data_IF_719086136372
#
_entry.id   IF_719086136372
#
_cell.length_a   1.000
_cell.length_b   1.000
_cell.length_c   1.000
_cell.angle_alpha   90.00
_cell.angle_beta   90.00
_cell.angle_gamma   90.00
#
_symmetry.space_group_name_H-M   'P 1'
#
loop_
_entity.id
_entity.type
_entity.pdbx_description
1 polymer ?
#
# COMPACT_ATOMS: atom_id res chain seq x y z
N UNK A 1 14.86 27.10 -83.80
CA UNK A 1 14.92 26.15 -83.19
C UNK A 1 15.54 25.63 -82.25
N UNK A 2 15.28 25.46 -80.91
CA UNK A 2 15.56 25.21 -79.62
C UNK A 2 14.96 25.39 -78.40
N UNK A 3 14.02 24.16 -78.46
CA UNK A 3 13.14 23.69 -77.24
C UNK A 3 13.45 21.90 -77.09
N UNK A 4 14.93 21.92 -76.18
CA UNK A 4 15.58 20.84 -75.86
C UNK A 4 16.29 20.98 -74.98
N UNK A 5 16.28 20.97 -73.89
CA UNK A 5 17.26 21.26 -72.68
C UNK A 5 16.57 21.21 -71.32
N UNK A 6 15.25 21.85 -71.38
CA UNK A 6 14.55 21.61 -69.97
C UNK A 6 14.09 20.16 -69.27
N UNK A 7 13.86 19.34 -69.48
CA UNK A 7 12.98 17.75 -69.66
C UNK A 7 14.29 17.08 -69.06
N UNK A 8 15.51 17.32 -69.21
CA UNK A 8 16.64 16.08 -68.58
C UNK A 8 17.34 16.66 -67.26
N UNK A 9 16.79 17.60 -66.41
CA UNK A 9 16.91 18.26 -64.79
C UNK A 9 15.96 17.72 -63.96
N UNK A 10 14.53 17.64 -64.47
CA UNK A 10 13.08 17.49 -64.05
C UNK A 10 13.68 15.53 -63.63
N UNK A 11 14.02 14.98 -64.57
CA UNK A 11 14.00 13.32 -64.26
C UNK A 11 15.23 12.93 -63.72
N UNK A 12 15.78 13.60 -63.41
CA UNK A 12 17.58 13.30 -62.62
C UNK A 12 17.04 13.75 -61.04
N UNK A 13 15.90 14.77 -60.68
CA UNK A 13 15.74 14.55 -58.86
C UNK A 13 14.55 13.71 -58.72
N UNK A 14 14.01 12.86 -59.52
CA UNK A 14 13.25 11.69 -59.14
C UNK A 14 13.40 10.45 -59.26
N UNK A 15 14.84 10.65 -59.02
CA UNK A 15 15.76 9.36 -58.58
C UNK A 15 16.66 9.24 -57.75
N UNK A 16 16.31 9.90 -56.81
CA UNK A 16 16.68 10.03 -55.03
C UNK A 16 15.68 8.90 -54.47
N UNK A 17 16.55 7.78 -54.03
CA UNK A 17 15.56 7.00 -53.50
C UNK A 17 15.60 7.35 -51.75
N UNK A 18 14.58 7.90 -51.65
CA UNK A 18 14.09 8.42 -50.41
C UNK A 18 14.34 7.22 -49.79
N UNK A 19 15.57 6.69 -48.76
CA UNK A 19 15.38 5.78 -47.74
C UNK A 19 14.52 5.94 -46.77
N UNK A 20 13.10 4.94 -47.10
CA UNK A 20 12.04 4.97 -46.25
C UNK A 20 12.79 4.44 -44.90
N UNK A 21 13.53 5.02 -44.04
CA UNK A 21 13.96 4.12 -42.68
C UNK A 21 12.76 3.81 -42.68
N UNK A 22 13.42 2.35 -42.47
CA UNK A 22 12.41 1.44 -42.11
C UNK A 22 12.16 1.57 -39.98
N UNK A 23 10.78 2.02 -40.11
CA UNK A 23 9.98 2.52 -38.75
C UNK A 23 10.26 1.40 -37.49
N UNK A 24 10.48 0.90 -37.38
CA UNK A 24 10.70 0.03 -35.64
C UNK A 24 10.06 1.11 -34.36
N UNK A 25 9.26 0.42 -33.73
CA UNK A 25 8.95 0.69 -32.65
C UNK A 25 8.38 -0.54 -31.68
N UNK A 26 8.10 -0.27 -30.39
CA UNK A 26 7.60 -1.58 -29.54
C UNK A 26 7.14 -0.71 -28.42
N UNK A 27 5.91 -0.49 -28.64
CA UNK A 27 4.98 -0.32 -27.48
C UNK A 27 4.70 -1.26 -26.23
N UNK A 28 4.76 -0.57 -25.25
CA UNK A 28 4.28 -2.30 -23.87
C UNK A 28 3.09 -1.18 -23.42
N UNK A 29 2.16 -2.06 -23.39
CA UNK A 29 0.86 -1.45 -22.67
C UNK A 29 0.57 -2.63 -21.50
N UNK A 30 0.37 -2.19 -20.33
CA UNK A 30 -0.01 -2.79 -19.40
C UNK A 30 -1.62 -2.87 -19.27
N UNK A 31 -2.34 -4.62 -18.83
CA UNK A 31 -3.33 -4.97 -19.23
C UNK A 31 -4.19 -4.54 -17.65
N UNK A 32 -5.32 -3.65 -17.76
CA UNK A 32 -5.82 -3.17 -16.08
C UNK A 32 -6.69 -4.99 -15.70
N UNK A 33 -6.89 -4.78 -14.25
CA UNK A 33 -7.14 -6.04 -13.69
C UNK A 33 -5.86 -6.68 -12.53
N UNK A 34 -5.16 -6.29 -12.34
CA UNK A 34 -3.82 -6.71 -11.73
C UNK A 34 -3.98 -7.15 -10.22
N UNK A 35 -4.79 -6.97 -9.71
CA UNK A 35 -5.05 -7.16 -8.09
C UNK A 35 -5.60 -8.46 -8.01
N UNK A 36 -5.50 -9.29 -9.06
CA UNK A 36 -6.13 -10.79 -9.10
C UNK A 36 -4.97 -11.79 -9.59
N UNK A 37 -3.83 -11.06 -10.22
CA UNK A 37 -2.70 -12.04 -10.89
C UNK A 37 -1.72 -12.65 -9.66
N UNK A 38 -1.25 -13.95 -10.13
CA UNK A 38 -0.65 -14.73 -9.70
C UNK A 38 0.62 -14.37 -10.15
N UNK A 39 1.87 -14.40 -9.18
CA UNK A 39 3.68 -13.52 -9.22
C UNK A 39 4.26 -15.40 -10.28
N UNK A 40 3.61 -16.41 -10.60
CA UNK A 40 4.28 -17.00 -11.45
C UNK A 40 4.34 -16.11 -13.22
N UNK A 41 3.49 -15.00 -13.07
CA UNK A 41 3.53 -14.46 -14.56
C UNK A 41 4.71 -13.52 -14.63
N UNK A 42 5.27 -13.36 -13.73
CA UNK A 42 6.70 -12.28 -13.60
C UNK A 42 8.22 -13.16 -13.24
N UNK A 43 7.88 -14.37 -13.12
CA UNK A 43 8.87 -15.11 -12.55
C UNK A 43 10.17 -15.48 -13.95
N UNK A 44 9.35 -15.24 -15.34
CA UNK A 44 9.79 -15.74 -16.44
C UNK A 44 10.67 -17.05 -16.30
N UNK A 45 10.30 -17.84 -15.78
CA UNK A 45 10.25 -19.37 -16.02
C UNK A 45 10.37 -19.60 -17.22
N UNK A 46 11.34 -19.64 -18.12
CA UNK A 46 11.98 -20.26 -19.19
C UNK A 46 10.74 -20.30 -20.47
N UNK A 47 9.42 -20.26 -20.10
CA UNK A 47 7.75 -20.16 -20.42
C UNK A 47 6.61 -19.28 -19.70
N UNK A 48 6.31 -18.38 -20.70
CA UNK A 48 5.14 -17.38 -20.03
C UNK A 48 3.75 -18.42 -20.43
N UNK A 49 3.97 -19.43 -21.46
CA UNK A 49 2.71 -19.76 -22.05
C UNK A 49 1.95 -20.30 -20.84
N UNK A 50 0.40 -20.19 -20.97
CA UNK A 50 -0.69 -20.24 -19.91
C UNK A 50 -0.61 -19.29 -18.72
N UNK A 51 0.35 -18.41 -18.69
CA UNK A 51 0.12 -17.01 -17.59
C UNK A 51 -1.16 -16.17 -17.61
N UNK A 52 -1.66 -15.80 -16.63
CA UNK A 52 -2.69 -14.28 -17.05
C UNK A 52 -2.06 -13.67 -17.88
N UNK A 53 -2.27 -12.97 -18.26
CA UNK A 53 -2.23 -11.98 -19.55
C UNK A 53 -2.25 -10.45 -18.26
N UNK A 54 -0.81 -9.62 -18.31
CA UNK A 54 -0.50 -8.47 -17.74
C UNK A 54 -0.06 -7.61 -18.83
N UNK A 55 0.56 -7.70 -19.93
CA UNK A 55 0.84 -6.96 -20.81
C UNK A 55 0.67 -7.38 -22.43
N UNK A 56 0.45 -6.32 -23.05
CA UNK A 56 0.68 -6.44 -24.67
C UNK A 56 1.86 -5.71 -24.99
N UNK A 57 2.24 -6.25 -26.50
CA UNK A 57 3.53 -6.07 -26.95
C UNK A 57 3.24 -5.26 -28.02
N UNK A 58 3.10 -4.11 -28.83
CA UNK A 58 2.24 -3.59 -30.07
C UNK A 58 3.59 -3.65 -31.13
N UNK A 59 4.29 -4.58 -31.74
CA UNK A 59 5.79 -4.43 -32.76
C UNK A 59 5.36 -3.73 -33.93
N UNK A 60 6.26 -2.94 -34.74
CA UNK A 60 6.25 -2.80 -35.59
C UNK A 60 7.55 -2.00 -36.29
N UNK A 61 7.77 -2.93 -37.64
CA UNK A 61 8.90 -3.12 -38.15
C UNK A 61 8.41 -3.72 -39.72
N UNK A 62 9.45 -3.72 -40.99
CA UNK A 62 9.22 -4.17 -42.25
C UNK A 62 8.98 -5.54 -42.24
N UNK A 63 7.95 -5.54 -42.93
CA UNK A 63 7.71 -6.89 -43.20
C UNK A 63 8.61 -8.47 -43.66
N UNK A 64 8.70 -9.54 -43.47
CA UNK A 64 9.71 -10.39 -43.95
C UNK A 64 11.10 -10.78 -43.05
N UNK A 65 11.21 -9.14 -42.19
CA UNK A 65 12.27 -9.34 -41.54
C UNK A 65 12.00 -10.11 -40.23
N UNK A 66 13.30 -10.75 -39.81
CA UNK A 66 13.76 -11.48 -38.62
C UNK A 66 14.17 -10.68 -37.60
N UNK A 67 13.18 -10.14 -36.47
CA UNK A 67 13.59 -10.14 -35.16
C UNK A 67 13.35 -10.77 -33.79
N UNK A 68 14.31 -10.21 -32.90
CA UNK A 68 14.29 -10.76 -31.43
C UNK A 68 13.82 -9.68 -30.53
N UNK A 69 12.78 -10.54 -29.51
CA UNK A 69 12.72 -8.96 -28.63
C UNK A 69 13.84 -9.86 -27.25
N UNK A 70 14.26 -8.66 -26.47
CA UNK A 70 14.72 -9.12 -25.40
C UNK A 70 14.09 -7.77 -23.94
N UNK A 71 14.83 -8.11 -22.89
CA UNK A 71 14.04 -6.99 -21.77
C UNK A 71 14.72 -7.23 -20.88
N UNK A 72 13.89 -6.65 -19.57
CA UNK A 72 14.80 -6.77 -18.49
C UNK A 72 13.09 -6.53 -17.42
N UNK A 73 13.27 -7.00 -16.26
CA UNK A 73 12.41 -6.73 -15.30
C UNK A 73 13.12 -6.76 -13.55
N UNK A 74 12.60 -5.53 -13.22
CA UNK A 74 12.99 -4.93 -12.28
C UNK A 74 12.10 -4.73 -10.93
N UNK A 75 12.52 -5.04 -9.91
CA UNK A 75 10.98 -4.63 -8.74
C UNK A 75 11.80 -4.11 -7.38
N UNK A 76 10.96 -2.90 -7.38
CA UNK A 76 11.68 -1.80 -6.05
C UNK A 76 10.07 -2.49 -4.80
N UNK A 77 10.73 -3.10 -3.99
CA UNK A 77 10.56 -3.72 -2.72
C UNK A 77 9.74 -2.16 -1.57
N UNK A 78 8.37 -2.88 -1.10
CA UNK A 78 8.00 -1.37 -0.51
C UNK A 78 8.74 -0.75 0.82
N UNK A 79 8.64 0.43 0.84
CA UNK A 79 9.74 1.11 1.90
C UNK A 79 11.31 1.44 1.58
N UNK A 80 11.53 0.62 -0.11
CA UNK A 80 13.17 0.86 -0.41
C UNK A 80 12.77 2.11 -1.78
N UNK A 81 14.07 2.64 -2.01
CA UNK A 81 14.05 3.12 -2.84
C UNK A 81 14.25 3.23 -4.22
N UNK A 82 15.29 1.82 -4.17
CA UNK A 82 15.87 1.11 -5.06
C UNK A 82 15.10 -0.17 -6.17
N UNK A 83 15.21 -0.17 -7.18
CA UNK A 83 14.99 -1.03 -8.01
C UNK A 83 15.77 -2.43 -7.84
N UNK A 84 15.45 -3.38 -7.85
CA UNK A 84 16.69 -4.64 -7.52
C UNK A 84 16.12 -5.66 -9.04
N UNK A 85 17.00 -6.18 -9.67
CA UNK A 85 16.60 -7.06 -10.72
C UNK A 85 16.56 -8.16 -10.78
N UNK A 86 14.77 -8.60 -10.74
CA UNK A 86 14.34 -10.03 -11.09
C UNK A 86 15.11 -10.70 -12.54
N UNK A 87 15.16 -9.69 -13.09
CA UNK A 87 15.84 -10.56 -14.69
C UNK A 87 16.37 -9.65 -14.89
N UNK A 88 17.82 -9.46 -15.26
CA UNK A 88 18.56 -8.94 -15.78
C UNK A 88 18.48 -8.65 -17.08
N UNK A 89 18.30 -9.92 -17.94
CA UNK A 89 18.13 -10.04 -19.64
C UNK A 89 17.33 -11.45 -19.91
N UNK A 90 16.31 -11.35 -20.67
CA UNK A 90 15.83 -12.47 -21.63
C UNK A 90 16.09 -11.71 -22.93
N UNK A 91 15.63 -12.60 -23.88
CA UNK A 91 15.83 -13.43 -25.17
C UNK A 91 14.61 -13.89 -26.25
N UNK A 92 14.44 -13.98 -26.82
CA UNK A 92 13.55 -14.72 -27.73
C UNK A 92 14.73 -14.97 -28.95
N UNK A 93 14.26 -16.04 -29.11
CA UNK A 93 14.80 -16.52 -30.49
C UNK A 93 14.41 -15.76 -31.99
N UNK A 94 14.67 -15.26 -32.73
CA UNK A 94 14.56 -14.78 -33.95
C UNK A 94 13.29 -15.39 -34.58
N UNK A 95 12.79 -14.57 -34.38
CA UNK A 95 11.04 -15.03 -35.34
C UNK A 95 10.63 -13.78 -36.34
N UNK A 96 9.44 -13.76 -37.31
CA UNK A 96 9.10 -13.17 -38.66
C UNK A 96 7.77 -12.37 -38.20
N UNK A 97 8.05 -11.19 -39.13
CA UNK A 97 6.82 -10.35 -38.83
C UNK A 97 6.04 -10.21 -40.11
N UNK A 98 4.96 -11.30 -40.14
CA UNK A 98 4.13 -11.12 -41.81
C UNK A 98 3.66 -10.27 -42.71
N UNK A 99 3.19 -9.36 -41.59
CA UNK A 99 2.27 -8.06 -42.08
C UNK A 99 3.08 -6.83 -41.71
N UNK A 100 4.56 -6.86 -40.90
CA UNK A 100 4.78 -5.53 -40.46
C UNK A 100 4.69 -5.35 -39.45
N UNK A 101 3.40 -5.67 -38.84
CA UNK A 101 2.99 -5.44 -37.20
C UNK A 101 2.67 -6.89 -36.85
N UNK A 102 2.62 -6.69 -35.15
CA UNK A 102 2.04 -7.80 -34.57
C UNK A 102 2.19 -7.47 -33.37
N UNK A 103 0.39 -7.92 -32.40
CA UNK A 103 0.75 -7.42 -31.43
C UNK A 103 0.89 -8.84 -30.32
N UNK A 104 1.65 -8.95 -29.06
CA UNK A 104 2.32 -9.81 -28.53
C UNK A 104 1.62 -10.02 -26.68
N UNK A 105 1.28 -10.68 -26.41
CA UNK A 105 0.64 -10.81 -24.98
C UNK A 105 1.78 -11.92 -24.45
N UNK A 106 2.37 -11.13 -23.44
CA UNK A 106 3.64 -12.14 -22.58
C UNK A 106 3.00 -13.43 -22.46
N UNK A 107 1.54 -14.26 -22.17
CA UNK A 107 1.36 -15.10 -21.90
C UNK A 107 1.82 -16.49 -23.71
N UNK A 108 2.25 -15.49 -24.54
CA UNK A 108 3.14 -15.74 -25.57
C UNK A 108 4.35 -16.21 -25.80
N UNK A 109 4.57 -15.45 -24.85
CA UNK A 109 6.16 -15.61 -24.76
C UNK A 109 7.09 -16.75 -24.14
N UNK A 110 7.73 -17.75 -24.84
CA UNK A 110 8.21 -19.02 -24.80
C UNK A 110 6.98 -20.11 -25.35
N UNK A 111 6.10 -20.00 -25.77
CA UNK A 111 4.97 -20.38 -26.48
C UNK A 111 4.98 -19.99 -28.13
N UNK A 112 4.82 -21.33 -28.87
CA UNK A 112 4.49 -20.92 -30.48
C UNK A 112 5.61 -21.14 -30.96
N UNK A 113 5.55 -19.75 -31.81
CA UNK A 113 7.00 -19.41 -32.80
C UNK A 113 7.77 -18.53 -32.52
N UNK A 114 7.49 -17.76 -30.75
CA UNK A 114 8.54 -16.80 -29.72
C UNK A 114 9.07 -17.34 -28.90
N UNK A 115 10.02 -18.74 -28.76
CA UNK A 115 10.35 -19.44 -27.97
C UNK A 115 11.60 -18.28 -27.43
N UNK A 116 11.88 -18.68 -25.97
CA UNK A 116 12.66 -17.89 -25.47
C UNK A 116 14.10 -18.72 -25.90
N UNK A 117 15.19 -17.76 -25.93
CA UNK A 117 16.60 -18.36 -26.07
C UNK A 117 17.81 -17.95 -25.04
N UNK A 118 17.67 -16.82 -24.24
CA UNK A 118 18.31 -16.62 -22.73
C UNK A 118 17.47 -16.27 -22.12
N UNK A 119 17.25 -16.50 -20.81
CA UNK A 119 16.80 -15.49 -19.86
C UNK A 119 17.88 -15.67 -18.59
N UNK A 120 18.73 -14.49 -18.17
CA UNK A 120 19.26 -14.29 -17.40
C UNK A 120 18.75 -13.96 -15.76
N UNK A 121 18.61 -14.59 -14.39
CA UNK A 121 17.38 -13.54 -13.51
C UNK A 121 18.29 -14.36 -12.28
N UNK A 122 17.44 -13.14 -11.01
CA UNK A 122 17.80 -13.99 -9.50
C UNK A 122 17.20 -14.12 -9.22
N UNK A 123 17.26 -15.98 -8.99
CA UNK A 123 16.62 -16.88 -8.78
C UNK A 123 16.42 -16.25 -6.78
N UNK A 124 16.98 -16.02 -6.12
CA UNK A 124 16.57 -15.39 -4.66
C UNK A 124 15.66 -14.60 -4.49
N UNK A 125 16.07 -13.54 -5.50
CA UNK A 125 14.79 -12.49 -5.26
C UNK A 125 13.50 -13.03 -6.28
N UNK A 126 13.43 -13.69 -7.25
CA UNK A 126 12.32 -14.38 -8.13
C UNK A 126 11.44 -15.34 -6.63
N UNK A 127 12.51 -15.95 -6.09
CA UNK A 127 11.76 -17.06 -4.94
C UNK A 127 11.85 -16.04 -3.92
N UNK A 128 11.91 -14.95 -3.33
CA UNK A 128 11.59 -14.13 -2.28
C UNK A 128 9.83 -13.60 -2.77
N UNK A 129 10.04 -13.65 -4.22
CA UNK A 129 8.27 -12.90 -4.59
C UNK A 129 7.35 -13.91 -4.78
N UNK A 130 7.68 -14.74 -5.32
CA UNK A 130 7.18 -16.04 -5.43
C UNK A 130 6.53 -16.75 -3.21
N UNK A 131 7.62 -16.44 -2.76
CA UNK A 131 6.74 -16.92 -1.08
C UNK A 131 5.79 -15.75 -1.06
N UNK A 132 5.85 -14.76 -1.78
CA UNK A 132 4.82 -13.69 -0.92
C UNK A 132 3.65 -13.88 -1.51
N UNK A 133 3.50 -14.51 -2.32
CA UNK A 133 2.28 -15.16 -3.05
C UNK A 133 1.06 -14.25 -3.90
N UNK A 134 1.56 -12.71 -3.73
CA UNK A 134 0.76 -11.64 -4.02
C UNK A 134 1.40 -10.65 -4.10
N UNK A 135 1.46 -9.81 -5.41
CA UNK A 135 2.01 -8.95 -5.85
C UNK A 135 2.02 -6.84 -4.66
N UNK A 136 3.70 -6.93 -4.67
CA UNK A 136 3.72 -5.93 -4.13
C UNK A 136 4.72 -5.44 -4.72
N UNK A 137 4.68 -3.78 -4.08
CA UNK A 137 6.28 -2.60 -4.50
C UNK A 137 5.62 -2.47 -6.28
N UNK A 138 6.87 -1.56 -6.67
CA UNK A 138 6.92 -1.26 -7.75
C UNK A 138 7.40 -2.36 -8.71
N UNK A 139 6.92 -2.69 -10.05
CA UNK A 139 7.82 -3.53 -11.08
C UNK A 139 8.14 -2.58 -12.17
N UNK A 140 9.26 -2.56 -12.73
CA UNK A 140 9.63 -2.03 -13.55
C UNK A 140 10.37 -3.10 -15.07
N UNK A 141 8.75 -3.10 -16.04
CA UNK A 141 9.64 -4.02 -17.21
C UNK A 141 10.29 -2.85 -18.49
N UNK A 142 11.29 -3.50 -18.97
CA UNK A 142 11.60 -2.31 -19.86
C UNK A 142 11.59 -3.43 -21.13
N UNK A 143 11.90 -2.84 -22.42
CA UNK A 143 11.39 -3.95 -23.43
C UNK A 143 12.41 -3.36 -24.73
N UNK A 144 13.28 -4.20 -25.63
CA UNK A 144 13.79 -3.83 -26.68
C UNK A 144 13.84 -5.01 -27.95
N UNK A 145 13.43 -3.91 -29.07
CA UNK A 145 13.97 -4.47 -29.97
C UNK A 145 15.04 -4.91 -30.56
N UNK A 146 15.36 -6.53 -31.65
CA UNK A 146 17.17 -6.48 -32.17
C UNK A 146 16.54 -6.69 -33.20
N UNK A 147 17.96 -7.10 -34.34
CA UNK A 147 17.66 -7.61 -35.39
C UNK A 147 17.90 -9.24 -34.79
N UNK A 148 18.26 -9.72 -36.18
CA UNK A 148 18.78 -11.33 -36.07
C UNK A 148 19.98 -11.65 -35.65
N UNK A 149 20.53 -10.45 -35.48
CA UNK A 149 22.36 -10.47 -34.97
C UNK A 149 22.01 -9.72 -33.84
N UNK A 150 21.32 -9.67 -32.85
CA UNK A 150 20.84 -8.89 -31.95
C UNK A 150 21.86 -7.56 -31.67
N UNK A 151 21.73 -7.15 -32.64
CA UNK A 151 22.01 -5.28 -32.62
C UNK A 151 20.49 -4.85 -32.85
N UNK A 152 20.82 -4.55 -31.43
CA UNK A 152 19.36 -2.90 -30.77
C UNK A 152 18.77 -2.31 -32.06
N UNK A 153 17.78 -2.37 -32.35
CA UNK A 153 16.86 -1.77 -33.23
C UNK A 153 16.05 -0.67 -32.96
N UNK A 154 15.16 -0.92 -31.55
CA UNK A 154 14.76 0.31 -31.04
C UNK A 154 14.50 -0.16 -29.31
N UNK A 155 13.86 0.89 -27.88
CA UNK A 155 13.79 0.53 -26.80
C UNK A 155 12.71 1.16 -26.19
N UNK A 156 11.72 0.71 -25.64
CA UNK A 156 10.54 1.25 -25.03
C UNK A 156 11.14 1.81 -23.89
N UNK A 157 10.19 2.87 -23.87
CA UNK A 157 10.68 3.48 -22.41
C UNK A 157 9.82 2.50 -21.42
N UNK A 158 10.33 2.52 -20.04
CA UNK A 158 10.41 1.63 -18.76
C UNK A 158 8.68 2.00 -18.54
N UNK A 159 8.22 1.02 -18.25
CA UNK A 159 7.25 0.86 -17.28
C UNK A 159 6.74 0.51 -16.02
N UNK A 160 6.14 1.28 -15.58
CA UNK A 160 6.22 0.45 -14.19
C UNK A 160 4.73 0.69 -13.36
N UNK A 161 4.62 -0.52 -13.01
CA UNK A 161 3.22 -1.36 -12.70
C UNK A 161 3.59 -1.38 -10.63
N UNK A 162 3.02 -0.73 -10.76
CA UNK A 162 2.60 -0.08 -8.99
C UNK A 162 1.74 -1.26 -8.16
N UNK A 163 2.01 -2.23 -8.05
CA UNK A 163 1.32 -3.15 -6.68
C UNK A 163 1.43 -2.45 -5.34
N UNK A 164 -0.03 -1.57 -5.38
CA UNK A 164 -0.62 -1.17 -4.13
C UNK A 164 -0.62 -2.65 -3.39
N UNK A 165 0.36 -2.34 -2.16
CA UNK A 165 0.11 -3.69 -1.24
C UNK A 165 -1.49 -3.18 -0.52
N UNK A 166 -2.94 -4.17 -0.87
CA UNK A 166 -4.01 -4.08 -0.72
C UNK A 166 -4.18 -4.29 1.08
N UNK A 167 -3.74 -3.22 1.76
CA UNK A 167 -3.43 -2.99 3.09
C UNK A 167 -3.88 -1.32 3.16
N UNK A 168 -5.45 -1.26 3.82
CA UNK A 168 -5.46 -0.50 4.75
C UNK A 168 -4.99 -1.07 6.01
N UNK A 169 -3.83 -0.65 6.39
CA UNK A 169 -2.79 -1.54 7.35
C UNK A 169 -3.85 -1.73 8.36
N UNK A 170 -4.18 -3.49 8.71
CA UNK A 170 -4.65 -3.52 9.79
C UNK A 170 -4.60 -2.88 11.10
N UNK A 171 -5.50 -1.82 11.28
CA UNK A 171 -5.45 -0.97 12.41
C UNK A 171 -6.29 -0.91 13.54
N UNK A 172 -6.22 -1.20 14.32
CA UNK A 172 -6.69 -0.75 15.83
C UNK A 172 -7.27 -0.13 16.27
N UNK A 173 -8.80 0.46 15.76
CA UNK A 173 -9.59 1.74 15.72
C UNK A 173 -10.15 2.15 17.29
N UNK A 174 -10.83 0.85 18.05
CA UNK A 174 -10.93 0.90 19.26
C UNK A 174 -10.07 -0.12 19.54
N UNK A 175 -10.03 -0.59 21.35
CA UNK A 175 -9.87 0.54 22.37
C UNK A 175 -8.55 1.61 21.84
N UNK A 176 -8.39 2.98 21.90
CA UNK A 176 -7.30 3.79 22.00
C UNK A 176 -6.30 3.24 22.67
N UNK A 177 -5.13 3.82 22.09
CA UNK A 177 -3.62 3.71 22.91
C UNK A 177 -3.91 4.66 24.11
N UNK A 178 -3.76 4.39 25.35
CA UNK A 178 -3.21 4.56 26.85
C UNK A 178 -4.84 5.20 27.39
N UNK A 179 -5.75 4.78 27.08
CA UNK A 179 -7.26 5.27 27.44
C UNK A 179 -7.62 4.18 28.53
N UNK A 180 -8.69 4.29 29.17
CA UNK A 180 -9.08 3.37 30.04
C UNK A 180 -10.62 3.08 29.43
N UNK A 181 -11.03 2.01 30.03
CA UNK A 181 -12.12 1.66 29.43
C UNK A 181 -12.65 0.42 30.89
N UNK A 182 -14.00 0.40 30.81
CA UNK A 182 -14.84 -0.55 31.84
C UNK A 182 -14.28 -2.19 31.17
N UNK A 183 -13.90 -2.71 32.69
CA UNK A 183 -13.83 -4.59 32.64
C UNK A 183 -15.18 -5.15 31.72
N UNK A 184 -15.98 -4.24 31.91
CA UNK A 184 -17.49 -5.24 31.60
C UNK A 184 -17.85 -5.19 30.19
N UNK A 185 -16.55 -3.85 29.42
CA UNK A 185 -17.45 -3.12 28.37
C UNK A 185 -16.60 -2.71 27.62
N UNK A 186 -15.60 -3.16 26.75
CA UNK A 186 -14.25 -3.23 25.95
C UNK A 186 -15.48 -3.25 24.36
N UNK A 187 -15.29 -2.57 23.71
CA UNK A 187 -15.83 -2.89 22.38
C UNK A 187 -14.28 -2.52 21.58
N UNK A 188 -13.88 -4.46 21.02
CA UNK A 188 -12.41 -3.86 20.16
C UNK A 188 -13.05 -3.26 18.92
N UNK A 189 -12.82 -2.76 17.68
CA UNK A 189 -13.04 -2.28 16.15
C UNK A 189 -11.52 -2.28 15.78
N UNK A 190 -11.60 -2.39 14.28
CA UNK A 190 -10.14 -2.68 13.52
C UNK A 190 -10.67 -2.40 11.95
N UNK A 191 -9.84 -1.67 11.46
CA UNK A 191 -9.69 -1.33 9.90
C UNK A 191 -10.19 -2.82 9.16
N UNK A 192 -10.97 -2.71 8.44
CA UNK A 192 -10.81 -4.52 6.94
C UNK A 192 -10.02 -4.32 6.44
N UNK A 193 -9.52 -5.86 6.33
CA UNK A 193 -8.86 -5.91 5.15
C UNK A 193 -9.00 -7.17 4.45
N UNK A 194 -9.13 -6.33 3.08
CA UNK A 194 -9.95 -7.15 1.94
C UNK A 194 -8.49 -8.73 1.49
N UNK A 195 -10.05 -9.49 1.63
CA UNK A 195 -9.73 -11.19 0.79
C UNK A 195 -9.62 -11.30 2.35
N UNK A 196 -9.66 -10.97 3.34
CA UNK A 196 -9.58 -11.78 5.09
C UNK A 196 -10.90 -12.46 5.34
N UNK A 197 -10.41 -13.98 5.29
CA UNK A 197 -11.27 -14.92 6.00
C UNK A 197 -11.84 -15.05 7.29
N UNK A 198 -11.04 -14.36 8.24
CA UNK A 198 -10.88 -14.48 9.33
C UNK A 198 -10.40 -13.58 10.28
N UNK A 199 -10.47 -12.93 11.65
CA UNK A 199 -9.83 -12.47 12.62
C UNK A 199 -9.60 -13.20 13.49
N UNK A 200 -8.40 -13.02 14.39
CA UNK A 200 -7.81 -13.67 15.39
C UNK A 200 -7.33 -12.44 16.44
N UNK A 201 -7.57 -12.78 17.33
CA UNK A 201 -7.77 -11.71 18.75
C UNK A 201 -6.57 -12.71 19.72
N UNK A 202 -5.46 -11.61 20.47
CA UNK A 202 -4.75 -11.71 21.49
C UNK A 202 -4.97 -10.58 22.39
N UNK A 203 -5.16 -10.85 23.68
CA UNK A 203 -4.90 -10.19 24.34
C UNK A 203 -3.68 -10.40 25.84
N UNK A 204 -3.40 -9.61 26.31
CA UNK A 204 -2.17 -10.20 27.18
C UNK A 204 -2.26 -9.01 28.62
N UNK A 205 -2.38 -9.13 29.83
CA UNK A 205 -1.54 -7.87 30.48
C UNK A 205 -0.10 -7.82 30.95
N UNK A 206 0.41 -6.93 31.07
CA UNK A 206 1.53 -6.48 31.10
C UNK A 206 1.58 -6.29 32.91
N UNK A 207 3.05 -7.39 32.62
CA UNK A 207 3.18 -7.63 34.33
C UNK A 207 3.85 -6.46 35.09
N UNK A 208 4.55 -5.36 34.12
CA UNK A 208 5.46 -4.59 34.47
C UNK A 208 5.13 -3.31 33.79
N UNK A 209 5.60 -2.21 33.92
CA UNK A 209 5.48 -1.19 33.16
C UNK A 209 7.11 -1.03 32.09
N UNK A 210 7.88 -1.84 32.08
CA UNK A 210 9.14 -2.00 31.18
C UNK A 210 9.14 -2.85 29.88
N UNK A 211 8.10 -3.69 30.40
CA UNK A 211 7.70 -5.00 29.42
C UNK A 211 7.25 -4.73 28.18
N UNK A 212 8.00 -4.86 27.32
CA UNK A 212 7.64 -4.77 26.17
C UNK A 212 6.08 -5.15 25.26
N UNK A 213 5.41 -4.53 24.58
CA UNK A 213 4.06 -5.02 23.81
C UNK A 213 3.68 -6.35 23.08
N UNK A 214 5.50 -6.81 22.59
CA UNK A 214 6.10 -8.20 21.94
C UNK A 214 6.00 -9.06 22.79
N UNK A 215 6.77 -8.57 23.78
CA UNK A 215 7.19 -9.87 25.79
C UNK A 215 5.73 -9.96 25.87
N UNK A 216 5.06 -9.01 26.12
CA UNK A 216 3.67 -9.26 27.16
C UNK A 216 2.62 -10.08 25.66
N UNK A 217 2.75 -10.06 24.73
CA UNK A 217 1.88 -11.06 23.81
C UNK A 217 2.55 -12.00 23.48
N UNK A 218 3.49 -12.43 24.05
CA UNK A 218 4.61 -13.71 23.90
C UNK A 218 4.43 -14.39 24.98
N UNK A 219 3.92 -13.96 25.89
CA UNK A 219 3.84 -14.32 27.27
C UNK A 219 2.79 -15.63 27.34
N UNK A 220 2.89 -16.32 27.98
CA UNK A 220 2.04 -18.16 28.34
C UNK A 220 0.84 -17.78 29.09
N UNK A 221 0.69 -16.83 29.38
CA UNK A 221 -0.60 -16.03 30.31
C UNK A 221 -1.37 -15.42 29.32
N UNK A 222 -2.11 -15.79 28.45
CA UNK A 222 -2.93 -14.47 27.66
C UNK A 222 -4.07 -14.13 28.50
N UNK A 223 -4.78 -13.25 28.01
CA UNK A 223 -6.19 -13.40 28.98
C UNK A 223 -7.05 -13.65 27.63
N UNK A 224 -7.02 -13.42 26.23
CA UNK A 224 -7.58 -14.08 25.12
C UNK A 224 -6.25 -14.75 24.15
N UNK A 225 -6.23 -15.87 23.99
CA UNK A 225 -5.30 -16.99 23.61
C UNK A 225 -6.04 -17.30 21.88
N UNK A 226 -5.31 -16.27 21.06
CA UNK A 226 -5.48 -16.40 19.55
C UNK A 226 -7.05 -16.88 19.21
N UNK A 227 -7.90 -16.57 19.85
CA UNK A 227 -9.54 -16.46 19.68
C UNK A 227 -9.93 -15.77 18.42
N UNK A 228 -10.14 -17.33 17.59
CA UNK A 228 -11.22 -16.88 16.19
C UNK A 228 -12.42 -16.15 16.79
N UNK A 229 -12.43 -14.94 15.88
CA UNK A 229 -13.72 -14.12 15.66
C UNK A 229 -14.99 -14.28 14.58
N UNK A 230 -14.00 -14.72 13.46
CA UNK A 230 -14.73 -14.89 12.06
C UNK A 230 -14.51 -13.82 11.33
N UNK A 231 -15.37 -13.28 10.19
CA UNK A 231 -14.93 -12.12 9.32
C UNK A 231 -15.72 -11.11 9.75
N UNK A 232 -15.67 -10.89 11.16
CA UNK A 232 -16.55 -9.45 11.42
C UNK A 232 -15.30 -8.04 11.81
N UNK A 233 -15.43 -6.81 12.15
CA UNK A 233 -14.45 -5.89 12.08
C UNK A 233 -14.89 -5.25 13.72
N UNK A 234 -15.74 -5.90 13.94
CA UNK A 234 -15.77 -5.71 15.52
C UNK A 234 -16.43 -6.53 16.79
N UNK A 235 -15.79 -6.60 17.74
CA UNK A 235 -15.97 -7.71 19.22
C UNK A 235 -16.35 -7.01 20.50
N UNK A 236 -17.08 -7.46 21.47
CA UNK A 236 -17.18 -7.30 22.56
C UNK A 236 -16.15 -8.07 23.50
N UNK A 237 -15.00 -7.68 23.71
CA UNK A 237 -13.47 -8.69 24.15
C UNK A 237 -14.08 -9.30 25.71
N UNK A 238 -14.93 -8.87 25.88
CA UNK A 238 -15.49 -9.54 27.05
C UNK A 238 -16.23 -10.92 27.53
N UNK A 239 -16.89 -10.73 26.25
CA UNK A 239 -17.44 -12.19 25.49
C UNK A 239 -16.53 -13.34 24.99
N UNK A 240 -15.18 -13.23 24.73
CA UNK A 240 -14.23 -13.87 24.28
C UNK A 240 -12.52 -14.12 24.78
N UNK A 241 -13.34 -13.98 26.34
CA UNK A 241 -12.16 -14.04 27.38
C UNK A 241 -11.92 -15.33 27.58
N UNK A 242 -10.46 -16.01 27.43
CA UNK A 242 -9.82 -17.06 28.23
C UNK A 242 -9.74 -16.85 29.80
N UNK A 243 -9.67 -15.88 30.22
CA UNK A 243 -9.40 -15.34 31.87
C UNK A 243 -10.16 -14.44 32.14
N UNK A 244 -10.80 -14.00 33.30
CA UNK A 244 -11.23 -12.86 33.75
C UNK A 244 -10.45 -11.54 33.61
N UNK A 245 -10.64 -10.30 33.46
CA UNK A 245 -10.17 -9.35 33.48
C UNK A 245 -10.30 -8.73 35.05
N UNK A 246 -9.40 -7.92 35.28
CA UNK A 246 -9.13 -7.20 36.28
C UNK A 246 -8.48 -5.86 36.44
N UNK A 247 -9.45 -4.77 36.92
CA UNK A 247 -9.65 -3.57 37.40
C UNK A 247 -7.77 -2.88 37.57
N UNK A 248 -7.81 -1.95 37.07
CA UNK A 248 -5.99 -0.91 37.21
C UNK A 248 -5.27 -2.16 36.24
N UNK A 249 -5.37 -3.57 34.96
CA UNK A 249 -4.70 -3.93 34.47
C UNK A 249 -4.51 -2.78 33.29
N UNK A 250 -3.04 -3.06 32.72
CA UNK A 250 -2.89 -2.71 31.36
C UNK A 250 -2.69 -3.87 30.37
N UNK A 251 -3.44 -3.94 29.22
CA UNK A 251 -3.45 -4.43 28.42
C UNK A 251 -3.38 -4.65 27.36
N UNK A 252 -2.21 -5.10 26.77
CA UNK A 252 -2.03 -5.18 25.25
C UNK A 252 -3.30 -6.04 24.22
N UNK A 253 -3.39 -5.56 23.31
CA UNK A 253 -4.02 -5.96 22.46
C UNK A 253 -3.79 -6.30 21.09
N UNK A 254 -3.30 -7.25 20.27
CA UNK A 254 -3.17 -8.05 18.92
C UNK A 254 -4.31 -8.00 18.21
N UNK A 255 -4.68 -7.61 16.68
CA UNK A 255 -5.59 -8.43 16.02
C UNK A 255 -4.84 -8.67 14.73
N UNK A 256 -4.99 -10.00 14.33
CA UNK A 256 -4.39 -10.70 13.28
C UNK A 256 -5.70 -10.84 11.89
N UNK A 257 -5.23 -10.52 10.52
CA UNK A 257 -6.18 -11.15 9.45
C UNK A 257 -5.30 -11.91 9.19
N UNK A 258 -6.58 -13.24 9.02
CA UNK A 258 -5.95 -14.45 7.89
C UNK A 258 -6.50 -14.03 6.37
N UNK A 259 -5.71 -14.41 5.67
CA UNK A 259 -6.07 -14.68 4.10
C UNK A 259 -5.36 -15.74 3.72
N UNK A 260 -6.63 -16.33 2.95
CA UNK A 260 -6.91 -17.77 2.36
C UNK A 260 -5.49 -17.13 0.97
N UNK A 261 -4.45 -18.50 0.62
CA UNK A 261 -3.75 -18.06 -0.29
C UNK A 261 -3.32 -19.44 -0.76
N UNK A 262 -2.62 -19.85 -1.83
CA UNK A 262 -2.74 -21.34 -2.17
C UNK A 262 -1.78 -22.01 -1.30
N UNK A 263 -0.55 -21.66 -0.18
CA UNK A 263 0.22 -22.41 0.89
C UNK A 263 -0.42 -22.78 2.20
N UNK A 264 -1.78 -21.91 2.24
CA UNK A 264 -2.46 -22.18 3.62
C UNK A 264 -2.90 -21.16 3.89
N UNK A 265 -2.57 -19.68 3.79
CA UNK A 265 -3.11 -18.38 3.50
C UNK A 265 -1.64 -17.86 4.70
N UNK A 266 -2.09 -16.33 4.98
CA UNK A 266 -1.01 -15.45 5.54
C UNK A 266 -1.44 -14.77 6.65
N UNK A 267 -1.25 -14.64 7.73
CA UNK A 267 -1.52 -14.09 8.65
C UNK A 267 -0.65 -12.27 8.57
N UNK A 268 -1.33 -11.46 8.85
CA UNK A 268 -1.47 -10.20 9.01
C UNK A 268 -1.78 -9.53 10.28
N UNK A 269 -0.55 -9.08 11.17
CA UNK A 269 -1.15 -8.73 12.62
C UNK A 269 -1.15 -7.23 12.30
N UNK A 270 -1.86 -6.34 13.41
CA UNK A 270 -1.90 -4.87 13.76
C UNK A 270 -0.73 -4.91 14.69
N UNK A 271 -0.51 -3.38 14.42
CA UNK A 271 -0.01 -2.76 15.31
C UNK A 271 -0.28 -3.21 17.12
N UNK A 272 0.59 -3.50 17.54
CA UNK A 272 -0.25 -3.43 19.17
C UNK A 272 -1.17 -2.67 19.73
N UNK A 273 -2.13 -2.80 20.05
CA UNK A 273 -2.26 -1.16 21.19
C UNK A 273 -2.62 -1.57 22.67
N UNK A 274 -2.04 -0.81 23.30
CA UNK A 274 -1.84 -0.57 24.85
C UNK A 274 -3.50 0.10 25.58
N UNK A 275 -3.93 -0.55 26.48
CA UNK A 275 -5.05 0.13 26.87
C UNK A 275 -5.30 -0.21 28.71
N UNK A 276 -6.03 0.67 29.28
CA UNK A 276 -6.11 0.32 30.61
C UNK A 276 -7.52 -0.12 30.86
N UNK A 277 -7.55 -0.97 32.05
CA UNK A 277 -8.83 -1.46 32.46
C UNK A 277 -9.53 -0.64 33.96
N UNK A 278 -10.46 0.08 34.12
CA UNK A 278 -10.83 0.62 35.47
C UNK A 278 -11.18 -0.63 36.39
N UNK A 279 -11.30 -0.05 37.53
CA UNK A 279 -11.93 -0.66 38.92
C UNK A 279 -13.33 -0.57 38.99
N UNK A 280 -13.80 -2.48 38.88
CA UNK A 280 -14.94 -2.34 38.98
C UNK A 280 -15.90 -1.70 40.27
N UNK A 281 -16.88 -0.82 39.82
CA UNK A 281 -17.37 -0.03 41.41
C UNK A 281 -16.63 1.30 41.41
N UNK A 282 -15.38 1.90 40.52
CA UNK A 282 -15.16 2.90 40.33
C UNK A 282 -15.93 3.76 39.38
N UNK A 283 -17.17 4.63 39.81
CA UNK A 283 -17.82 5.53 38.97
C UNK A 283 -16.50 6.34 38.23
N UNK A 284 -16.33 6.65 37.03
CA UNK A 284 -15.30 6.98 36.17
C UNK A 284 -14.63 7.98 36.71
N UNK A 285 -13.54 7.79 37.24
CA UNK A 285 -13.13 9.08 37.45
C UNK A 285 -12.45 9.93 36.42
N UNK A 286 -13.19 10.77 35.57
CA UNK A 286 -12.74 10.45 34.02
C UNK A 286 -11.16 10.70 34.58
N UNK A 287 -10.72 10.07 33.53
CA UNK A 287 -9.02 10.43 33.48
C UNK A 287 -8.83 11.86 32.50
N UNK A 288 -8.73 12.19 33.41
CA UNK A 288 -8.82 14.15 32.99
C UNK A 288 -7.75 13.68 31.70
N UNK A 289 -8.02 14.36 30.21
CA UNK A 289 -7.88 14.43 29.37
C UNK A 289 -6.37 15.03 29.36
N UNK A 290 -5.29 14.98 29.23
CA UNK A 290 -4.20 15.91 28.85
C UNK A 290 -4.07 17.08 28.04
N UNK A 291 -4.36 16.98 26.87
CA UNK A 291 -5.08 17.85 26.23
C UNK A 291 -6.48 19.03 26.56
N UNK A 292 -7.16 18.47 27.31
CA UNK A 292 -8.12 19.31 27.94
C UNK A 292 -7.74 20.00 28.99
N UNK A 293 -6.50 19.44 29.43
CA UNK A 293 -5.78 20.49 30.77
C UNK A 293 -5.14 21.32 30.05
N UNK A 294 -4.65 21.10 29.05
CA UNK A 294 -3.93 21.80 28.10
C UNK A 294 -4.74 23.40 27.56
N UNK A 295 -6.18 22.44 27.34
CA UNK A 295 -7.38 23.79 27.15
C UNK A 295 -7.84 24.33 28.25
N UNK A 296 -7.80 23.85 29.29
CA UNK A 296 -8.81 24.58 30.42
C UNK A 296 -7.49 25.69 30.75
N UNK A 297 -6.02 25.14 30.77
CA UNK A 297 -5.21 26.46 31.37
C UNK A 297 -4.96 27.80 30.27
N UNK A 298 -5.00 27.28 29.30
CA UNK A 298 -5.30 28.22 28.04
C UNK A 298 -6.47 29.57 28.19
N UNK A 299 -7.92 28.58 28.51
CA UNK A 299 -8.79 29.62 28.45
C UNK A 299 -9.33 30.16 29.82
N UNK A 300 -8.03 29.53 31.02
CA UNK A 300 -8.36 30.25 32.14
C UNK A 300 -7.98 31.67 32.08
N UNK A 301 -8.73 32.41 32.75
CA UNK A 301 -9.28 33.66 33.07
C UNK A 301 -9.67 34.25 32.05
N UNK A 302 -10.25 33.82 30.46
CA UNK A 302 -10.22 34.20 29.47
C UNK A 302 -12.42 33.97 29.18
N UNK A 303 -12.65 32.29 29.55
CA UNK A 303 -13.92 31.96 29.77
C UNK A 303 -14.58 32.03 30.98
N UNK A 304 -15.81 31.45 31.69
CA UNK A 304 -16.17 31.26 32.94
C UNK A 304 -15.47 29.72 33.68
N UNK A 305 -15.35 30.56 35.16
CA UNK A 305 -14.75 29.56 35.74
C UNK A 305 -15.31 28.36 35.92
N UNK A 306 -16.32 28.20 35.68
CA UNK A 306 -17.47 26.93 35.86
C UNK A 306 -16.88 25.87 34.64
N UNK A 307 -17.26 26.40 33.55
CA UNK A 307 -16.49 25.65 31.96
C UNK A 307 -15.48 25.45 32.45
N UNK A 308 -14.52 26.25 32.74
CA UNK A 308 -12.76 25.62 32.99
C UNK A 308 -12.74 24.74 33.89
N UNK A 309 -13.56 24.73 35.35
CA UNK A 309 -13.98 23.72 36.31
C UNK A 309 -14.26 22.35 35.37
N UNK A 310 -15.25 22.62 34.75
CA UNK A 310 -16.06 21.12 34.15
C UNK A 310 -15.43 20.82 33.04
N UNK A 311 -14.12 21.73 32.34
CA UNK A 311 -13.26 20.92 31.44
C UNK A 311 -12.27 20.20 32.18
N UNK A 312 -11.72 20.64 32.90
CA UNK A 312 -10.51 19.99 34.10
C UNK A 312 -10.95 19.18 34.66
N UNK A 313 -12.52 18.73 35.05
CA UNK A 313 -12.63 17.75 36.27
C UNK A 313 -13.37 16.71 35.38
N UNK A 314 -12.74 17.02 33.67
CA UNK A 314 -13.35 15.95 33.04
C UNK A 314 -14.87 15.61 32.77
N UNK A 315 -15.79 16.46 33.65
CA UNK A 315 -17.44 16.61 33.06
C UNK A 315 -17.61 16.91 31.63
N UNK A 316 -17.02 17.56 31.11
CA UNK A 316 -16.95 17.66 29.60
C UNK A 316 -16.27 16.69 28.76
N UNK A 317 -16.74 15.94 27.79
CA UNK A 317 -16.06 14.73 27.27
C UNK A 317 -15.21 15.31 25.93
N UNK A 318 -13.78 15.29 25.43
CA UNK A 318 -13.37 15.30 24.54
C UNK A 318 -14.74 15.62 23.00
N UNK A 319 -14.87 14.74 23.02
CA UNK A 319 -16.21 14.31 22.14
C UNK A 319 -17.43 15.66 22.00
N UNK A 320 -17.77 16.01 22.95
CA UNK A 320 -18.63 16.76 22.83
C UNK A 320 -17.64 18.61 22.72
N UNK A 321 -16.73 18.83 22.18
CA UNK A 321 -15.82 19.54 22.59
C UNK A 321 -15.86 19.89 20.87
N UNK A 322 -16.51 20.92 20.31
CA UNK A 322 -16.56 21.20 18.95
C UNK A 322 -16.08 22.39 18.76
N UNK A 323 -15.07 22.59 17.99
CA UNK A 323 -14.50 23.57 17.13
C UNK A 323 -14.24 23.99 16.19
N UNK A 324 -14.54 25.35 15.82
CA UNK A 324 -15.03 26.00 14.52
C UNK A 324 -13.93 27.08 14.25
N UNK A 325 -13.95 27.14 12.75
CA UNK A 325 -13.01 28.20 12.09
C UNK A 325 -14.26 29.40 12.01
N UNK A 326 -13.82 30.82 11.39
CA UNK A 326 -14.78 31.58 11.46
C UNK A 326 -15.79 31.62 10.28
N UNK A 327 -15.72 30.47 9.39
CA UNK A 327 -16.23 29.83 8.36
C UNK A 327 -17.50 28.72 8.55
N UNK A 328 -17.25 28.67 9.66
CA UNK A 328 -18.31 27.48 10.59
C UNK A 328 -17.76 26.42 10.16
N UNK A 329 -16.25 25.73 9.79
CA UNK A 329 -15.73 24.46 9.41
C UNK A 329 -15.33 23.74 10.89
N UNK A 330 -15.53 22.61 10.90
CA UNK A 330 -15.43 21.46 12.18
C UNK A 330 -14.01 21.36 11.70
N UNK A 331 -12.65 22.02 12.81
CA UNK A 331 -11.66 21.46 13.20
C UNK A 331 -11.75 20.20 13.63
N UNK A 332 -10.73 19.66 13.28
CA UNK A 332 -10.24 18.28 13.73
C UNK A 332 -9.49 18.45 15.47
N UNK A 333 -9.81 17.64 15.97
CA UNK A 333 -8.74 18.21 17.16
C UNK A 333 -7.23 17.70 17.14
N UNK A 334 -6.88 17.19 15.86
CA UNK A 334 -5.52 17.22 16.07
C UNK A 334 -4.91 18.55 15.28
N UNK A 335 -5.61 19.28 14.42
CA UNK A 335 -5.57 20.43 13.62
C UNK A 335 -5.62 21.42 14.97
N UNK A 336 -6.57 20.95 15.92
CA UNK A 336 -6.57 21.79 17.27
C UNK A 336 -5.09 21.98 18.04
N UNK A 337 -4.92 20.76 18.67
CA UNK A 337 -3.46 20.85 18.98
C UNK A 337 -2.46 21.45 18.27
N UNK A 338 -2.40 21.16 16.94
CA UNK A 338 -1.33 21.89 16.15
C UNK A 338 -1.54 23.65 16.45
N UNK A 339 -2.75 24.11 16.22
CA UNK A 339 -2.97 25.82 16.30
C UNK A 339 -3.07 25.77 17.93
N UNK A 340 -3.16 25.43 19.21
CA UNK A 340 -2.76 25.06 20.41
C UNK A 340 -1.23 25.30 20.54
N UNK A 341 -0.70 24.84 20.07
CA UNK A 341 0.70 24.65 20.20
C UNK A 341 1.26 26.03 19.76
N UNK A 342 1.19 26.51 18.67
CA UNK A 342 1.09 27.62 18.19
C UNK A 342 1.14 28.52 18.75
N UNK A 343 -0.63 28.70 19.20
CA UNK A 343 -0.74 29.97 20.38
C UNK A 343 0.11 29.99 21.64
N UNK A 344 0.16 28.63 21.94
CA UNK A 344 1.02 28.65 23.24
C UNK A 344 1.98 29.20 23.14
N UNK A 345 2.81 29.30 21.56
CA UNK A 345 4.19 30.22 21.69
C UNK A 345 3.60 31.48 21.07
N UNK A 346 3.30 32.07 20.50
CA UNK A 346 2.64 33.18 19.84
C UNK A 346 1.32 33.58 20.51
N UNK A 347 1.09 33.80 21.85
CA UNK A 347 0.03 34.35 22.47
C UNK A 347 -0.24 35.76 22.04
N UNK A 348 0.60 36.83 21.60
CA UNK A 348 0.33 38.00 20.91
C UNK A 348 -0.44 37.81 19.42
N UNK A 349 -0.86 36.42 19.17
CA UNK A 349 -1.97 35.82 18.04
C UNK A 349 -3.00 36.08 18.14
N UNK A 350 -3.43 35.93 19.13
CA UNK A 350 -5.16 35.89 19.80
C UNK A 350 -5.57 37.17 19.20
N UNK A 351 -6.65 37.31 18.47
CA UNK A 351 -7.27 38.68 18.13
C UNK A 351 -8.13 38.87 19.62
N UNK A 352 -8.89 37.34 19.26
CA UNK A 352 -9.94 37.55 20.65
C UNK A 352 -10.81 36.41 20.52
N UNK A 353 -11.52 35.98 21.59
CA UNK A 353 -11.94 34.78 22.07
C UNK A 353 -13.27 35.42 22.20
N UNK A 354 -14.32 34.55 21.64
CA UNK A 354 -15.87 34.74 21.78
C UNK A 354 -16.34 33.36 22.27
N UNK A 355 -16.96 33.36 23.60
CA UNK A 355 -17.60 32.38 23.89
C UNK A 355 -19.43 32.71 24.03
N UNK A 356 -19.74 31.39 23.31
CA UNK A 356 -21.31 31.60 23.26
C UNK A 356 -21.94 30.39 23.91
N UNK A 357 -22.19 30.40 25.31
CA UNK A 357 -23.38 29.31 25.86
C UNK A 357 -24.31 29.00 24.80
N UNK A 358 -24.83 28.24 24.71
CA UNK A 358 -26.34 27.46 24.42
C UNK A 358 -27.14 27.48 25.81
#
# INVERSE_FOLDING_TARGET
>A
MRRISFFFIFAALLILPQSLTAQYSLNLTVLGGLNTIDFAAFTFTNDLSGTPRIFQMDIVAPAGKKIVIGGNLSWQKDGQSGFIPIVNSFFTRPFTLSTGNRTIFNDQLGGGDILFDQVDGNQNIADEILKKGKPSGVYRIQLYLFDDRRVKLYSSSPVDISFLNPAPTLSILNPRENNSYDVGNVQAQWTPVLGATNYIIRACALQNAFQSPEEALSSGSPLINDKNVGKVETVNLSSILDRQWVGGQKIVLLVTAFVTGPGGGSKLPSPPVIFRLNESGSSARAEINPDLVRLGNLLSGKVSQDFVTKLLSGQIPADEIKITDDKNKSLSFSEFQSILAFWELHRESIISINYLAK
#
